data_IF_509015149569
#
_entry.id   IF_509015149569
#
_cell.length_a   1.000
_cell.length_b   1.000
_cell.length_c   1.000
_cell.angle_alpha   90.00
_cell.angle_beta   90.00
_cell.angle_gamma   90.00
#
_symmetry.space_group_name_H-M   'P 1'
#
loop_
_entity.id
_entity.type
_entity.pdbx_description
1 polymer ?
#
# COMPACT_ATOMS: atom_id res chain seq x y z
N UNK A 1 -16.21 -19.87 17.16
CA UNK A 1 -16.74 -18.47 17.77
C UNK A 1 -15.75 -17.40 18.09
N UNK A 2 -14.65 -17.53 19.12
CA UNK A 2 -13.86 -16.50 18.92
C UNK A 2 -13.20 -16.39 17.96
N UNK A 3 -12.80 -16.99 17.13
CA UNK A 3 -11.92 -17.37 16.10
C UNK A 3 -12.69 -16.35 14.91
N UNK A 4 -13.97 -16.50 14.64
CA UNK A 4 -14.89 -15.92 13.76
C UNK A 4 -15.02 -14.54 14.27
N UNK A 5 -14.96 -14.07 14.81
CA UNK A 5 -15.31 -12.98 15.67
C UNK A 5 -14.03 -12.01 15.53
N UNK A 6 -12.56 -12.81 15.86
CA UNK A 6 -11.86 -11.90 15.21
C UNK A 6 -11.62 -11.91 13.58
N UNK A 7 -11.95 -12.47 12.83
CA UNK A 7 -11.71 -12.96 11.56
C UNK A 7 -12.80 -11.84 10.97
N UNK A 8 -13.85 -11.27 11.54
CA UNK A 8 -14.62 -10.58 11.14
C UNK A 8 -14.23 -9.26 11.56
N UNK A 9 -14.01 -8.75 12.42
CA UNK A 9 -13.32 -7.54 12.76
C UNK A 9 -12.44 -7.32 12.00
N UNK A 10 -11.22 -8.19 11.65
CA UNK A 10 -10.09 -7.95 10.94
C UNK A 10 -10.68 -7.76 9.67
N UNK A 11 -11.94 -8.62 8.93
CA UNK A 11 -11.95 -8.19 7.51
C UNK A 11 -12.83 -6.62 7.26
N UNK A 12 -13.57 -6.40 8.51
CA UNK A 12 -14.07 -4.61 8.59
C UNK A 12 -13.25 -3.64 8.56
N UNK A 13 -11.81 -3.97 9.54
CA UNK A 13 -10.75 -3.28 9.29
C UNK A 13 -10.01 -3.03 7.66
N UNK A 14 -10.04 -4.14 7.58
CA UNK A 14 -9.23 -4.63 6.07
C UNK A 14 -9.86 -3.23 5.51
N UNK A 15 -10.95 -3.77 5.23
CA UNK A 15 -12.17 -3.04 4.35
C UNK A 15 -12.11 -1.45 4.28
N UNK A 16 -12.29 -0.85 5.71
CA UNK A 16 -12.54 0.61 6.08
C UNK A 16 -11.21 1.02 5.76
N UNK A 17 -10.00 -0.03 6.11
CA UNK A 17 -8.32 0.38 6.00
C UNK A 17 -8.55 0.68 4.16
N UNK A 18 -8.93 0.18 3.25
CA UNK A 18 -9.24 0.05 1.46
C UNK A 18 -10.08 1.21 1.65
N UNK A 19 -10.93 1.45 1.69
CA UNK A 19 -11.76 2.53 1.27
C UNK A 19 -10.76 3.78 1.98
N UNK A 20 -10.34 4.37 3.34
CA UNK A 20 -9.73 5.39 3.29
C UNK A 20 -8.43 5.66 2.31
N UNK A 21 -7.77 4.54 2.34
CA UNK A 21 -6.66 4.51 1.13
C UNK A 21 -6.65 5.14 0.13
N UNK A 22 -7.78 4.36 -0.84
CA UNK A 22 -8.20 4.56 -1.50
C UNK A 22 -9.06 6.77 -1.84
N UNK A 23 -9.60 6.75 -0.81
CA UNK A 23 -10.24 7.91 -0.75
C UNK A 23 -8.79 8.91 -0.84
N UNK A 24 -7.67 8.67 0.05
CA UNK A 24 -6.82 9.44 0.16
C UNK A 24 -6.49 9.86 -1.49
N UNK A 25 -6.17 8.71 -2.10
CA UNK A 25 -5.79 8.42 -3.47
C UNK A 25 -6.32 9.29 -4.05
N UNK A 26 -7.38 8.91 -4.25
CA UNK A 26 -8.77 9.93 -5.35
C UNK A 26 -9.15 11.37 -4.49
N UNK A 27 -8.42 11.90 -3.44
CA UNK A 27 -8.16 13.19 -2.97
C UNK A 27 -7.09 13.80 -3.25
N UNK A 28 -5.82 13.18 -3.05
CA UNK A 28 -4.66 13.50 -3.19
C UNK A 28 -4.07 13.66 -4.59
N UNK A 29 -4.57 13.19 -5.25
CA UNK A 29 -4.65 12.97 -7.14
C UNK A 29 -4.72 14.24 -7.90
N UNK A 30 -5.64 15.33 -6.74
CA UNK A 30 -5.82 16.66 -7.61
C UNK A 30 -5.35 17.53 -6.98
N UNK A 31 -4.09 17.42 -6.41
CA UNK A 31 -2.75 18.11 -6.06
C UNK A 31 -1.80 17.33 -6.68
N UNK A 32 -0.95 18.46 -7.07
CA UNK A 32 0.10 18.08 -8.04
C UNK A 32 1.57 17.71 -7.38
N UNK A 33 0.98 16.45 -6.80
CA UNK A 33 1.97 15.46 -6.00
C UNK A 33 3.30 15.10 -6.82
N UNK A 34 3.16 15.20 -8.13
CA UNK A 34 4.56 14.95 -8.85
C UNK A 34 5.30 15.90 -8.68
N UNK A 35 4.95 17.25 -8.25
CA UNK A 35 6.05 18.13 -8.26
C UNK A 35 7.15 17.69 -7.16
N UNK A 36 6.96 17.57 -5.75
CA UNK A 36 7.77 17.21 -4.97
C UNK A 36 8.43 15.52 -4.64
N UNK A 37 8.95 15.32 -4.20
CA UNK A 37 9.48 14.20 -3.78
C UNK A 37 9.05 13.74 -2.44
N UNK A 38 8.53 14.31 -1.62
CA UNK A 38 7.25 13.95 -0.70
C UNK A 38 6.08 14.05 -1.30
N UNK A 39 5.84 14.14 -2.18
CA UNK A 39 4.51 13.76 -2.29
C UNK A 39 4.69 12.70 -3.40
N UNK A 40 5.53 12.68 -4.41
CA UNK A 40 5.65 11.41 -5.04
C UNK A 40 5.71 9.79 -4.20
N UNK A 41 6.37 10.45 -3.29
CA UNK A 41 6.07 9.22 -2.10
C UNK A 41 5.44 8.75 -1.14
N UNK A 42 4.39 10.03 -1.16
CA UNK A 42 2.86 9.80 -0.04
C UNK A 42 2.06 9.32 -1.40
N UNK A 43 2.15 9.22 -2.21
CA UNK A 43 1.09 9.23 -3.17
C UNK A 43 1.19 8.05 -3.64
N UNK A 44 2.51 7.56 -4.12
CA UNK A 44 3.26 5.67 -4.26
C UNK A 44 3.37 5.05 -3.14
N UNK A 45 2.84 5.29 -2.18
CA UNK A 45 2.96 4.63 -0.67
C UNK A 45 1.46 4.28 -0.62
N UNK A 46 0.71 5.54 -0.66
CA UNK A 46 -0.56 5.32 -0.25
C UNK A 46 -1.24 4.37 -1.39
N UNK A 47 -1.10 4.73 -2.33
CA UNK A 47 -1.75 3.92 -3.52
C UNK A 47 -1.08 2.61 -3.60
N UNK A 48 0.41 2.12 -2.86
CA UNK A 48 0.29 0.78 -2.44
C UNK A 48 -0.30 -0.04 -1.20
N UNK A 49 -0.76 0.94 -0.81
CA UNK A 49 -1.28 0.40 0.38
C UNK A 49 -2.30 0.01 0.24
N UNK A 50 -3.34 1.21 -0.87
CA UNK A 50 -4.66 0.83 -0.95
C UNK A 50 -4.72 -0.41 -1.53
N UNK A 51 -3.66 -0.74 -2.82
CA UNK A 51 -3.92 -1.97 -3.48
C UNK A 51 -3.85 -3.51 -2.70
N UNK A 52 -2.75 -2.99 -1.79
CA UNK A 52 -2.64 -4.35 -0.93
C UNK A 52 -3.78 -4.64 -0.05
N UNK A 53 -4.45 -3.67 0.47
CA UNK A 53 -5.84 -3.74 1.61
C UNK A 53 -6.76 -4.24 0.29
N UNK A 54 -6.95 -3.62 -0.93
CA UNK A 54 -7.80 -4.10 -1.54
C UNK A 54 -8.10 -5.56 -1.78
N UNK A 55 -6.67 -6.61 -2.42
CA UNK A 55 -6.75 -7.53 -2.15
C UNK A 55 -6.84 -8.74 -1.19
N UNK A 56 -6.18 -7.74 -0.03
CA UNK A 56 -6.52 -8.45 1.10
C UNK A 56 -8.16 -8.43 1.99
N UNK A 57 -8.95 -7.62 1.30
CA UNK A 57 -10.19 -7.24 1.48
C UNK A 57 -11.12 -8.31 0.54
N UNK A 58 -10.44 -8.70 -1.03
CA UNK A 58 -10.74 -9.60 -1.61
C UNK A 58 -10.56 -11.23 -1.42
N UNK A 59 -9.52 -11.21 -0.63
CA UNK A 59 -9.06 -12.55 -0.49
C UNK A 59 -10.04 -13.31 0.69
N UNK A 60 -10.38 -12.27 1.60
CA UNK A 60 -10.83 -12.37 2.75
C UNK A 60 -12.48 -12.84 2.65
N UNK A 61 -13.09 -12.37 1.38
CA UNK A 61 -14.32 -11.96 0.97
C UNK A 61 -14.59 -13.36 -0.02
N UNK A 62 -14.13 -13.70 -0.95
CA UNK A 62 -14.10 -14.63 -2.31
C UNK A 62 -13.31 -15.41 -1.93
N UNK A 63 -12.38 -16.07 -1.05
CA UNK A 63 -10.83 -16.99 -0.71
C UNK A 63 -9.94 -16.65 -1.77
N UNK A 64 -9.24 -17.45 -1.13
CA UNK A 64 -7.54 -17.75 -2.20
C UNK A 64 -7.93 -18.14 -3.52
N UNK A 65 -7.67 -17.53 -4.90
CA UNK A 65 -7.65 -17.83 -5.94
C UNK A 65 -6.24 -17.87 -6.97
N UNK A 66 -5.72 -18.94 -7.42
CA UNK A 66 -4.58 -19.47 -7.91
C UNK A 66 -3.55 -18.16 -8.50
N UNK A 67 -4.30 -17.31 -8.86
CA UNK A 67 -2.98 -16.00 -9.58
C UNK A 67 -2.57 -14.97 -8.58
N UNK A 68 -3.32 -15.38 -7.00
CA UNK A 68 -2.97 -14.25 -6.00
C UNK A 68 -1.49 -14.30 -5.94
N UNK A 69 -0.76 -15.51 -5.93
CA UNK A 69 0.31 -15.45 -5.46
C UNK A 69 1.39 -14.44 -6.43
N UNK A 70 0.68 -14.59 -7.68
CA UNK A 70 1.66 -13.57 -8.83
C UNK A 70 1.27 -12.62 -8.24
N UNK A 71 -0.09 -12.03 -8.56
CA UNK A 71 0.00 -10.48 -7.93
C UNK A 71 0.50 -9.98 -6.43
N UNK A 72 0.30 -11.14 -5.79
CA UNK A 72 1.34 -10.83 -4.36
C UNK A 72 2.90 -10.50 -4.89
N UNK A 73 3.44 -11.01 -4.85
CA UNK A 73 4.87 -11.23 -5.69
C UNK A 73 5.34 -9.84 -6.50
N UNK A 74 4.31 -9.25 -7.53
CA UNK A 74 4.27 -8.23 -7.96
C UNK A 74 4.35 -7.20 -7.31
N UNK A 75 3.26 -7.40 -6.60
CA UNK A 75 2.82 -6.38 -5.10
C UNK A 75 4.23 -6.02 -4.36
N UNK A 76 5.11 -7.31 -3.40
CA UNK A 76 5.85 -7.02 -2.57
C UNK A 76 7.47 -6.81 -3.70
N UNK A 77 7.06 -7.07 -4.98
CA UNK A 77 8.53 -6.44 -5.99
C UNK A 77 8.45 -4.87 -5.88
N UNK A 78 7.39 -4.64 -6.21
CA UNK A 78 6.56 -2.85 -5.88
C UNK A 78 7.20 -2.51 -4.89
N UNK A 79 6.91 -3.00 -3.88
CA UNK A 79 7.19 -2.49 -2.35
C UNK A 79 8.60 -2.26 -2.23
N UNK A 80 9.56 -3.51 -1.88
CA UNK A 80 10.85 -3.55 -2.23
C UNK A 80 11.60 -2.76 -3.12
N UNK A 81 10.99 -2.21 -3.99
CA UNK A 81 11.76 -1.11 -5.24
C UNK A 81 11.39 0.13 -4.70
N UNK A 82 10.00 0.29 -3.91
CA UNK A 82 9.69 1.49 -3.18
C UNK A 82 10.33 2.08 -2.22
N UNK A 83 10.88 1.31 -1.56
CA UNK A 83 11.85 1.03 -0.07
C UNK A 83 13.41 1.18 -0.61
N UNK A 84 13.42 0.54 -1.39
CA UNK A 84 15.16 0.60 -1.98
C UNK A 84 15.13 1.81 -2.75
N UNK A 85 14.32 2.86 -3.56
CA UNK A 85 14.74 4.01 -3.81
C UNK A 85 14.03 4.82 -2.65
N UNK A 86 14.19 4.69 -1.81
CA UNK A 86 14.01 5.67 -0.72
C UNK A 86 15.40 5.34 0.23
N UNK A 87 16.16 4.35 0.67
CA UNK A 87 17.10 3.66 0.71
C UNK A 87 18.02 4.88 0.25
N UNK A 88 18.02 4.72 -1.46
CA UNK A 88 19.41 5.40 -2.04
C UNK A 88 19.05 7.25 -1.93
N UNK A 89 17.71 7.33 -1.80
CA UNK A 89 17.76 8.92 -1.06
C UNK A 89 18.45 9.24 -0.13
N UNK A 90 18.24 8.60 1.12
CA UNK A 90 18.01 8.91 2.56
C UNK A 90 20.00 8.87 2.71
N UNK A 91 20.82 7.81 1.66
CA UNK A 91 21.86 7.82 1.82
C UNK A 91 22.27 8.24 1.11
N UNK A 92 21.94 9.33 -0.31
CA UNK A 92 22.86 10.33 -1.11
C UNK A 92 22.43 11.90 0.13
N UNK A 93 21.55 11.81 0.69
CA UNK A 93 21.45 13.23 1.39
C UNK A 93 22.45 13.10 2.89
N UNK A 94 22.34 11.96 3.45
CA UNK A 94 23.57 11.59 4.73
C UNK A 94 24.98 11.61 3.67
N UNK A 95 24.99 12.05 2.63
CA UNK A 95 26.82 11.89 1.94
C UNK A 95 26.64 13.50 1.68
N UNK A 96 25.58 14.07 1.27
CA UNK A 96 26.10 15.92 1.01
C UNK A 96 25.82 16.42 2.12
N UNK A 97 25.36 16.26 3.61
CA UNK A 97 25.80 16.63 4.71
C UNK A 97 27.05 16.60 5.83
N UNK A 98 27.63 15.26 5.31
CA UNK A 98 29.18 15.04 6.13
C UNK A 98 30.58 14.92 5.12
#
# INVERSE_FOLDING_TARGET
>A
MKHDLIFNIATVLVAVGAVLAWTFVFMYRRVDWRATDAGRHLMGFTLMVAIILTLATETRIFGPYPAIQYVAAALYGWLVWLLWSRVLLLVRANREEG
#
